data_IF_383750010323
#
_entry.id   IF_383750010323
#
_cell.length_a   1.000
_cell.length_b   1.000
_cell.length_c   1.000
_cell.angle_alpha   90.00
_cell.angle_beta   90.00
_cell.angle_gamma   90.00
#
_symmetry.space_group_name_H-M   'P 1'
#
loop_
_entity.id
_entity.type
_entity.pdbx_description
1 polymer ?
#
# COMPACT_ATOMS: atom_id res chain seq x y z
N UNK A 1 2.36 21.90 12.60
CA UNK A 1 3.78 21.37 12.99
C UNK A 1 3.22 20.13 13.77
N UNK A 2 2.96 20.68 14.83
CA UNK A 2 2.92 19.52 16.18
C UNK A 2 1.79 18.34 15.46
N UNK A 3 1.00 18.81 14.83
CA UNK A 3 -0.08 17.41 14.45
C UNK A 3 0.86 16.47 13.51
N UNK A 4 1.22 16.80 12.29
CA UNK A 4 2.47 16.36 11.64
C UNK A 4 3.27 15.64 12.49
N UNK A 5 3.84 16.01 13.41
CA UNK A 5 4.71 14.88 14.00
C UNK A 5 4.32 14.29 14.37
N UNK A 6 3.37 14.38 15.46
CA UNK A 6 2.15 12.96 16.44
C UNK A 6 1.79 12.25 15.01
N UNK A 7 1.15 12.82 14.34
CA UNK A 7 0.33 12.13 13.03
C UNK A 7 1.26 10.68 12.39
N UNK A 8 2.85 11.46 12.19
CA UNK A 8 3.65 10.30 11.47
C UNK A 8 4.39 9.70 12.45
N UNK A 9 4.91 9.82 13.53
CA UNK A 9 5.59 9.67 14.63
C UNK A 9 4.93 8.18 15.23
N UNK A 10 4.05 8.77 15.56
CA UNK A 10 2.92 7.70 16.53
C UNK A 10 3.00 6.28 15.80
N UNK A 11 2.52 6.37 14.66
CA UNK A 11 2.53 5.28 14.04
C UNK A 11 3.60 4.93 13.67
N UNK A 12 4.43 5.30 13.35
CA UNK A 12 5.89 4.33 13.59
C UNK A 12 6.19 3.85 15.37
N UNK A 13 6.26 4.32 16.26
CA UNK A 13 6.17 3.89 16.97
C UNK A 13 5.10 2.85 17.67
N UNK A 14 4.20 3.14 17.92
CA UNK A 14 3.34 1.95 17.97
C UNK A 14 3.44 0.85 16.84
N UNK A 15 3.58 0.89 15.72
CA UNK A 15 3.90 -0.54 14.44
C UNK A 15 5.13 -0.90 15.20
N UNK A 16 6.22 -0.11 15.09
CA UNK A 16 7.80 -0.66 15.51
C UNK A 16 7.40 -1.47 16.86
N UNK A 17 7.20 -1.00 18.17
CA UNK A 17 6.80 -1.89 19.38
C UNK A 17 6.24 -2.74 19.03
N UNK A 18 5.00 -3.38 18.35
CA UNK A 18 4.33 -4.23 18.08
C UNK A 18 5.00 -5.20 16.64
N UNK A 19 5.62 -4.40 16.26
CA UNK A 19 6.93 -5.53 14.89
C UNK A 19 7.79 -6.30 15.65
N UNK A 20 8.30 -5.20 16.40
CA UNK A 20 9.29 -6.07 17.43
C UNK A 20 8.72 -6.92 18.03
N UNK A 21 7.54 -6.85 18.80
CA UNK A 21 6.74 -7.90 19.90
C UNK A 21 6.50 -8.87 18.50
N UNK A 22 5.97 -8.96 17.54
CA UNK A 22 5.49 -9.82 16.92
C UNK A 22 7.01 -10.82 16.52
N UNK A 23 8.02 -10.20 16.04
CA UNK A 23 9.26 -10.91 15.86
C UNK A 23 9.82 -11.55 17.25
N UNK A 24 9.71 -10.56 18.14
CA UNK A 24 10.15 -11.83 19.25
C UNK A 24 9.34 -13.05 19.78
N UNK A 25 7.63 -12.85 19.15
CA UNK A 25 7.37 -14.37 19.62
C UNK A 25 7.25 -15.10 17.86
N UNK A 26 8.29 -14.89 17.14
CA UNK A 26 8.35 -15.56 16.05
C UNK A 26 9.13 -16.90 16.05
N UNK A 27 8.66 -18.12 16.09
CA UNK A 27 9.71 -19.46 16.45
C UNK A 27 10.92 -19.19 15.60
N UNK A 28 11.96 -20.01 16.18
CA UNK A 28 13.55 -19.66 15.40
C UNK A 28 13.64 -20.36 14.06
N UNK A 29 13.18 -21.37 13.88
CA UNK A 29 13.20 -22.54 12.89
C UNK A 29 13.13 -22.01 11.57
N UNK A 30 14.16 -22.57 10.65
CA UNK A 30 14.76 -22.52 9.55
C UNK A 30 14.05 -22.24 8.22
N UNK A 31 13.82 -22.03 7.41
CA UNK A 31 13.51 -22.16 5.95
C UNK A 31 13.56 -23.28 5.31
N UNK A 32 12.32 -23.99 4.98
CA UNK A 32 12.10 -25.04 3.55
C UNK A 32 10.34 -24.52 3.32
N UNK A 33 10.04 -24.47 1.94
CA UNK A 33 8.55 -24.56 1.48
C UNK A 33 7.58 -25.06 2.38
N UNK A 34 7.61 -25.68 3.73
CA UNK A 34 6.54 -26.03 4.70
C UNK A 34 5.99 -24.86 5.25
N UNK A 35 6.89 -23.61 5.42
CA UNK A 35 6.64 -22.80 6.37
C UNK A 35 5.91 -21.52 5.97
N UNK A 36 5.11 -21.72 4.27
CA UNK A 36 4.27 -20.41 4.06
C UNK A 36 3.00 -21.46 4.59
N UNK A 37 2.78 -22.89 5.05
CA UNK A 37 1.75 -23.51 5.63
C UNK A 37 1.59 -23.45 7.61
N UNK A 38 2.69 -23.11 7.33
CA UNK A 38 3.10 -23.00 8.96
C UNK A 38 3.61 -21.56 9.80
N UNK A 39 3.96 -20.80 9.13
CA UNK A 39 3.54 -19.37 9.46
C UNK A 39 2.10 -19.21 10.64
N UNK A 40 2.08 -19.72 11.66
CA UNK A 40 0.97 -19.88 12.14
C UNK A 40 0.45 -18.31 12.00
N UNK A 41 -0.99 -18.56 11.54
CA UNK A 41 -1.86 -17.35 11.21
C UNK A 41 -1.44 -16.14 12.28
N UNK A 42 -1.19 -16.94 13.77
CA UNK A 42 -1.77 -15.14 14.80
C UNK A 42 0.28 -14.50 14.02
N UNK A 43 1.20 -14.72 14.24
CA UNK A 43 2.12 -14.09 13.92
C UNK A 43 2.24 -13.37 12.68
N UNK A 44 1.34 -13.84 11.27
CA UNK A 44 0.71 -12.86 10.40
C UNK A 44 0.39 -12.29 10.63
N UNK A 45 -0.89 -12.63 11.38
CA UNK A 45 -1.72 -11.65 11.85
C UNK A 45 -1.17 -10.03 12.64
N UNK A 46 -0.55 -10.42 13.75
CA UNK A 46 -0.03 -9.52 14.43
C UNK A 46 1.20 -8.80 13.59
N UNK A 47 1.82 -8.91 12.20
CA UNK A 47 2.32 -8.24 11.38
C UNK A 47 1.36 -7.50 10.65
N UNK A 48 0.31 -8.01 10.16
CA UNK A 48 -0.94 -7.10 9.78
C UNK A 48 -1.64 -6.11 10.64
N UNK A 49 -1.68 -6.72 11.66
CA UNK A 49 -2.10 -5.69 13.00
C UNK A 49 -1.31 -4.26 13.52
N UNK A 50 0.19 -4.73 13.04
CA UNK A 50 1.02 -4.15 13.03
C UNK A 50 0.27 -2.60 12.05
N UNK A 51 0.61 -2.96 10.61
CA UNK A 51 0.13 -1.96 9.35
C UNK A 51 -1.24 -1.16 9.79
N UNK A 52 -2.23 -2.06 9.76
CA UNK A 52 -3.63 -1.47 10.60
C UNK A 52 -3.72 -0.76 11.53
N UNK A 53 -3.42 -1.02 12.83
CA UNK A 53 -3.38 -0.36 13.98
C UNK A 53 -2.46 1.10 13.63
N UNK A 54 -0.96 0.90 13.28
CA UNK A 54 -0.62 2.13 12.97
C UNK A 54 -1.00 2.91 12.37
N UNK A 55 -1.39 2.28 11.12
CA UNK A 55 -2.17 3.37 10.21
C UNK A 55 -3.59 3.97 10.77
N UNK A 56 -4.43 3.43 11.71
CA UNK A 56 -5.06 3.64 12.19
C UNK A 56 -5.11 4.95 13.26
N UNK A 57 -3.99 4.53 14.06
CA UNK A 57 -3.15 5.61 14.86
C UNK A 57 -2.99 6.94 14.31
N UNK A 58 -2.28 6.83 13.31
CA UNK A 58 -1.74 7.64 12.11
C UNK A 58 -3.00 9.10 11.70
N UNK A 59 -3.63 8.08 11.56
CA UNK A 59 -5.33 8.74 11.04
C UNK A 59 -5.97 9.80 11.74
N UNK A 60 -5.95 8.93 12.93
CA UNK A 60 -6.33 9.72 14.64
C UNK A 60 -5.52 10.58 14.84
N UNK A 61 -4.48 10.81 14.72
CA UNK A 61 -3.55 11.44 15.10
C UNK A 61 -3.51 12.87 14.18
N UNK A 62 -3.78 12.63 12.56
CA UNK A 62 -4.26 13.79 11.65
C UNK A 62 -5.38 13.83 11.47
N UNK A 63 -6.02 13.52 11.80
CA UNK A 63 -7.49 13.71 11.16
C UNK A 63 -8.65 13.83 12.38
N UNK A 64 -8.41 13.55 13.71
CA UNK A 64 -8.83 12.76 14.31
C UNK A 64 -9.97 12.07 14.86
N UNK A 65 -11.06 12.09 15.17
CA UNK A 65 -12.26 10.59 15.19
C UNK A 65 -13.05 10.77 13.84
N UNK A 66 -13.09 9.59 13.38
CA UNK A 66 -13.56 9.72 12.06
C UNK A 66 -15.36 9.86 12.16
N UNK A 67 -16.03 10.65 11.46
CA UNK A 67 -17.23 10.73 11.42
C UNK A 67 -18.17 9.36 10.75
N UNK A 68 -19.24 8.35 11.96
CA UNK A 68 -19.76 7.88 11.19
C UNK A 68 -21.23 8.21 10.90
N UNK A 69 -22.18 8.01 9.34
CA UNK A 69 -21.24 7.51 8.66
C UNK A 69 -20.49 8.10 7.35
N UNK A 70 -19.57 7.71 7.06
CA UNK A 70 -18.40 8.54 6.20
C UNK A 70 -18.42 9.46 5.14
N UNK A 71 -18.56 11.01 4.64
CA UNK A 71 -19.37 11.60 4.32
C UNK A 71 -17.53 12.02 3.07
N UNK A 72 -16.72 11.68 3.17
CA UNK A 72 -15.57 12.44 2.95
C UNK A 72 -14.87 10.38 2.14
N UNK A 73 -14.63 11.06 0.60
CA UNK A 73 -13.36 9.38 0.74
C UNK A 73 -12.38 9.16 1.27
N UNK A 74 -11.70 9.86 2.22
CA UNK A 74 -10.59 10.04 3.33
C UNK A 74 -10.89 9.82 4.37
N UNK A 75 -11.76 9.85 4.44
CA UNK A 75 -12.83 9.20 6.14
C UNK A 75 -13.18 7.86 6.02
N UNK A 76 -13.57 6.97 4.97
CA UNK A 76 -12.91 5.49 4.26
C UNK A 76 -11.79 5.33 4.77
N UNK A 77 -10.88 5.78 4.27
CA UNK A 77 -9.56 5.27 4.91
C UNK A 77 -8.99 4.61 6.00
N UNK A 78 -9.49 5.32 7.17
CA UNK A 78 -9.70 4.47 8.49
C UNK A 78 -10.78 3.46 8.64
N UNK A 79 -11.59 3.20 7.85
CA UNK A 79 -12.27 1.96 8.23
C UNK A 79 -12.16 0.83 7.23
N UNK A 80 -11.34 1.21 6.05
CA UNK A 80 -10.50 0.48 4.96
C UNK A 80 -9.47 -0.49 5.40
N UNK A 81 -8.39 0.15 6.86
CA UNK A 81 -7.96 -0.35 7.71
C UNK A 81 -8.39 -1.28 8.65
N UNK A 82 -9.33 -0.71 9.40
CA UNK A 82 -10.05 -1.80 10.02
C UNK A 82 -10.60 -3.13 9.25
N UNK A 83 -11.17 -2.71 7.98
CA UNK A 83 -11.56 -4.08 6.93
C UNK A 83 -10.73 -4.63 7.32
N UNK A 84 -9.45 -4.24 6.57
CA UNK A 84 -7.84 -5.13 6.01
C UNK A 84 -7.59 -5.72 7.32
N UNK A 85 -7.69 -5.65 8.40
CA UNK A 85 -7.64 -6.33 9.58
C UNK A 85 -8.21 -6.97 9.71
N UNK A 86 -9.56 -7.25 9.74
CA UNK A 86 -10.82 -8.04 10.17
C UNK A 86 -9.95 -9.35 8.71
N UNK A 87 -9.99 -9.14 7.34
CA UNK A 87 -9.91 -9.66 6.31
C UNK A 87 -8.76 -10.38 6.60
N UNK A 88 -7.73 -9.63 7.28
CA UNK A 88 -6.03 -10.17 7.38
C UNK A 88 -6.38 -11.65 8.22
N UNK A 89 -7.54 -11.49 9.35
CA UNK A 89 -7.60 -12.57 10.29
C UNK A 89 -8.30 -13.67 9.71
N UNK A 90 -9.24 -13.87 8.63
CA UNK A 90 -9.11 -14.75 8.19
C UNK A 90 -9.07 -15.32 6.69
N UNK A 91 -7.37 -14.67 6.32
CA UNK A 91 -7.22 -14.56 5.02
C UNK A 91 -6.33 -16.07 4.86
N UNK A 92 -6.16 -16.88 5.87
CA UNK A 92 -5.68 -18.03 5.56
C UNK A 92 -6.93 -19.55 5.46
N UNK A 93 -8.33 -18.93 5.54
CA UNK A 93 -9.24 -19.84 5.42
C UNK A 93 -9.60 -19.95 3.44
N UNK A 94 -9.58 -21.35 3.21
CA UNK A 94 -9.39 -21.32 1.44
C UNK A 94 -10.62 -20.57 0.94
N UNK A 95 -11.64 -20.59 1.36
CA UNK A 95 -12.79 -19.97 0.91
C UNK A 95 -12.83 -18.79 1.14
N UNK A 96 -12.82 -18.42 2.34
CA UNK A 96 -13.18 -16.73 3.08
C UNK A 96 -12.19 -16.08 1.90
N UNK A 97 -11.06 -16.20 1.44
CA UNK A 97 -9.83 -15.51 0.75
C UNK A 97 -10.98 -14.91 -0.69
N UNK A 98 -10.88 -15.57 -1.30
CA UNK A 98 -11.37 -15.24 -2.72
C UNK A 98 -12.73 -14.69 -2.82
N UNK A 99 -13.63 -15.17 -1.91
CA UNK A 99 -14.39 -14.74 -1.81
C UNK A 99 -14.73 -12.81 -1.07
N UNK A 100 -13.98 -13.20 -0.04
CA UNK A 100 -13.78 -11.57 0.34
C UNK A 100 -13.38 -10.63 -0.89
N UNK A 101 -12.58 -11.41 -1.70
CA UNK A 101 -11.54 -10.48 -2.50
C UNK A 101 -12.31 -10.02 -3.25
N UNK A 102 -13.10 -11.16 -4.26
CA UNK A 102 -14.58 -10.44 -5.20
C UNK A 102 -15.68 -9.69 -4.54
N UNK A 103 -15.79 -9.89 -2.99
CA UNK A 103 -16.95 -9.04 -2.93
C UNK A 103 -16.36 -7.49 -2.50
N UNK A 104 -15.36 -7.69 -1.78
CA UNK A 104 -14.72 -6.49 -1.63
C UNK A 104 -14.22 -5.40 -2.77
N UNK A 105 -13.80 -6.19 -4.03
CA UNK A 105 -13.67 -5.44 -5.40
C UNK A 105 -14.86 -5.31 -5.94
N UNK A 106 -16.05 -5.59 -6.00
CA UNK A 106 -17.46 -4.75 -6.03
C UNK A 106 -17.92 -3.70 -5.47
N UNK A 107 -17.88 -3.61 -3.94
CA UNK A 107 -18.12 -3.11 -2.78
C UNK A 107 -17.14 -1.58 -2.88
N UNK A 108 -16.21 -1.87 -2.99
CA UNK A 108 -15.06 -0.41 -2.29
C UNK A 108 -15.65 0.59 -3.21
N UNK A 109 -15.55 0.41 -4.77
CA UNK A 109 -15.96 1.59 -5.87
C UNK A 109 -16.78 2.36 -5.32
N UNK A 110 -17.93 1.35 -4.87
CA UNK A 110 -19.37 2.06 -5.16
C UNK A 110 -19.23 2.64 -3.30
N UNK A 111 -18.83 2.26 -2.33
CA UNK A 111 -18.22 3.22 -1.39
C UNK A 111 -17.53 4.40 -1.82
N UNK A 112 -16.36 4.10 -1.93
CA UNK A 112 -15.24 5.45 -2.10
C UNK A 112 -16.25 6.35 -2.85
N UNK A 113 -16.92 6.40 -4.12
CA UNK A 113 -17.10 7.17 -5.22
C UNK A 113 -18.34 7.35 -5.34
N UNK A 114 -19.02 7.37 -3.91
CA UNK A 114 -20.80 7.22 -3.71
C UNK A 114 -21.17 8.54 -4.50
N UNK A 115 -20.06 9.70 -4.09
CA UNK A 115 -20.75 10.88 -4.79
C UNK A 115 -20.67 11.29 -6.13
N UNK A 116 -19.62 10.48 -6.88
CA UNK A 116 -19.77 10.81 -8.40
C UNK A 116 -20.96 9.55 -8.97
N UNK A 117 -21.12 8.38 -7.95
CA UNK A 117 -22.23 7.81 -8.85
C UNK A 117 -23.59 9.41 -8.72
N UNK A 118 -23.91 9.45 -7.92
CA UNK A 118 -24.56 10.07 -7.39
C UNK A 118 -25.04 11.40 -8.40
N UNK A 119 -23.90 11.99 -8.62
CA UNK A 119 -24.39 12.89 -8.60
C UNK A 119 -23.47 13.62 -10.13
N UNK A 120 -22.35 12.74 -10.74
CA UNK A 120 -21.88 13.08 -11.93
C UNK A 120 -21.83 12.12 -13.18
N UNK A 121 -22.09 10.92 -12.85
CA UNK A 121 -22.16 9.63 -13.75
C UNK A 121 -23.70 9.53 -14.05
N UNK A 122 -24.14 9.22 -15.33
CA UNK A 122 -25.18 8.93 -15.51
C UNK A 122 -25.51 7.27 -15.08
N UNK A 123 -26.85 6.37 -15.15
CA UNK A 123 -26.91 5.17 -14.77
C UNK A 123 -26.11 3.79 -15.59
N UNK A 124 -25.71 4.35 -16.82
CA UNK A 124 -25.43 3.16 -17.34
C UNK A 124 -23.80 3.61 -17.34
N UNK A 125 -23.13 4.83 -17.56
CA UNK A 125 -21.71 5.05 -17.44
C UNK A 125 -21.60 4.57 -15.66
N UNK A 126 -21.81 4.81 -14.72
CA UNK A 126 -21.98 4.27 -13.32
C UNK A 126 -21.58 2.95 -13.94
N UNK A 127 -22.43 1.89 -14.42
CA UNK A 127 -22.41 1.02 -13.97
C UNK A 127 -20.98 0.63 -15.31
N UNK A 128 -20.80 0.82 -16.13
CA UNK A 128 -19.66 0.50 -16.55
C UNK A 128 -18.17 1.14 -15.79
N UNK A 129 -18.06 2.62 -15.19
CA UNK A 129 -17.05 2.28 -14.40
C UNK A 129 -16.73 1.50 -13.42
N UNK A 130 -17.87 1.07 -12.82
CA UNK A 130 -18.04 0.17 -11.67
C UNK A 130 -17.85 -1.34 -11.93
N UNK A 131 -17.83 -1.84 -13.11
CA UNK A 131 -17.47 -3.07 -13.19
C UNK A 131 -15.65 -2.82 -13.68
N UNK A 132 -15.99 -2.25 -14.28
CA UNK A 132 -14.37 -2.10 -14.77
C UNK A 132 -12.98 -2.12 -13.42
N UNK A 133 -13.61 -0.87 -12.39
CA UNK A 133 -13.05 -0.51 -11.53
C UNK A 133 -12.95 -1.94 -10.56
N UNK A 134 -14.13 -2.16 -10.15
CA UNK A 134 -14.49 -4.02 -9.90
C UNK A 134 -12.89 -5.13 -10.18
N UNK A 135 -13.07 -5.46 -11.59
CA UNK A 135 -12.39 -5.66 -11.99
C UNK A 135 -10.69 -5.61 -12.04
N UNK A 136 -10.17 -4.18 -12.11
CA UNK A 136 -8.78 -3.38 -12.13
C UNK A 136 -8.64 -3.67 -10.83
N UNK A 137 -9.69 -3.33 -9.35
CA UNK A 137 -9.06 -3.66 -8.18
C UNK A 137 -8.84 -5.47 -7.96
N UNK A 138 -9.71 -6.41 -8.08
CA UNK A 138 -9.42 -7.55 -8.19
C UNK A 138 -7.92 -7.93 -9.14
N UNK A 139 -7.44 -7.72 -10.08
CA UNK A 139 -6.17 -7.97 -10.75
C UNK A 139 -5.38 -7.24 -9.76
N UNK A 140 -5.63 -6.09 -9.40
CA UNK A 140 -4.61 -5.42 -8.56
C UNK A 140 -4.21 -5.83 -7.01
N UNK A 141 -5.12 -6.90 -6.42
CA UNK A 141 -5.38 -7.47 -5.24
C UNK A 141 -3.68 -8.48 -5.61
N UNK A 142 -4.37 -9.55 -6.58
CA UNK A 142 -3.18 -10.32 -7.16
C UNK A 142 -2.02 -9.85 -7.26
N UNK A 143 -2.05 -8.86 -7.62
CA UNK A 143 -0.58 -7.85 -7.96
C UNK A 143 0.19 -7.97 -6.61
N UNK A 144 -0.75 -7.19 -5.30
CA UNK A 144 0.14 -6.61 -4.55
C UNK A 144 0.33 -8.09 -3.17
N UNK A 145 -0.32 -9.71 -3.69
CA UNK A 145 -0.19 -10.48 -3.11
C UNK A 145 0.56 -11.16 -3.22
N UNK A 146 1.08 -11.16 -5.14
CA UNK A 146 1.73 -11.54 -5.81
C UNK A 146 3.50 -11.10 -5.01
N UNK A 147 3.17 -9.66 -5.19
CA UNK A 147 4.61 -9.08 -4.85
C UNK A 147 5.47 -9.32 -3.03
N UNK A 148 4.61 -9.51 -2.28
CA UNK A 148 4.83 -10.35 -0.94
C UNK A 148 5.95 -11.37 -0.92
N UNK A 149 5.29 -12.48 -2.18
CA UNK A 149 6.70 -12.91 -2.18
C UNK A 149 7.33 -13.26 -3.66
N UNK A 150 7.21 -12.35 -4.30
CA UNK A 150 8.32 -11.75 -5.50
C UNK A 150 9.53 -11.42 -4.81
N UNK A 151 9.77 -10.08 -4.06
CA UNK A 151 10.73 -9.91 -3.32
C UNK A 151 11.17 -10.76 -2.23
N UNK A 152 12.65 -10.75 -2.54
CA UNK A 152 13.28 -11.72 -1.89
C UNK A 152 13.40 -11.26 -0.33
N UNK A 153 13.30 -12.39 0.71
CA UNK A 153 13.62 -12.08 2.26
C UNK A 153 14.09 -10.79 2.73
N UNK A 154 13.77 -10.61 4.05
CA UNK A 154 14.01 -9.36 4.79
C UNK A 154 13.93 -7.74 3.79
N UNK A 155 14.83 -7.14 3.80
CA UNK A 155 15.00 -5.39 4.12
C UNK A 155 14.40 -5.32 2.81
N UNK A 156 14.47 -5.91 1.46
CA UNK A 156 13.74 -5.02 0.25
C UNK A 156 12.19 -5.48 0.45
N UNK A 157 11.48 -5.97 0.97
CA UNK A 157 10.20 -5.80 1.15
C UNK A 157 9.45 -4.65 1.56
N UNK A 158 9.59 -4.17 3.09
CA UNK A 158 9.95 -3.27 3.39
C UNK A 158 10.38 -1.97 2.60
N UNK A 159 11.52 -2.11 1.94
CA UNK A 159 12.17 -1.03 1.04
C UNK A 159 11.65 -0.25 0.31
N UNK A 160 10.79 -1.26 -0.37
CA UNK A 160 10.08 -1.45 -2.19
C UNK A 160 9.06 -0.42 -1.73
N UNK A 161 8.10 -0.95 -0.69
CA UNK A 161 6.50 -0.39 -0.12
C UNK A 161 6.65 1.21 0.38
N UNK A 162 7.99 0.86 0.77
CA UNK A 162 8.59 2.50 1.63
C UNK A 162 8.14 3.50 0.07
N UNK A 163 9.44 3.12 -0.73
CA UNK A 163 9.47 4.19 -2.17
C UNK A 163 8.42 4.34 -3.09
N UNK A 164 7.49 2.81 -2.83
CA UNK A 164 5.87 3.13 -3.71
C UNK A 164 5.11 4.26 -2.84
N UNK A 165 5.09 3.85 -1.69
CA UNK A 165 4.48 4.96 -1.05
C UNK A 165 4.84 6.47 -0.89
N UNK A 166 5.91 6.47 -0.99
CA UNK A 166 6.49 7.53 -0.89
C UNK A 166 6.66 8.46 -2.24
N UNK A 167 6.54 7.79 -3.48
CA UNK A 167 6.11 8.15 -4.62
C UNK A 167 4.69 8.63 -4.84
N UNK A 168 3.78 7.92 -4.11
CA UNK A 168 2.86 8.39 -4.12
C UNK A 168 2.31 9.50 -3.52
N UNK A 169 3.12 9.63 -2.17
CA UNK A 169 2.67 10.28 -1.65
C UNK A 169 3.34 12.28 -2.03
N UNK A 170 4.20 11.86 -2.99
CA UNK A 170 4.85 13.14 -3.72
C UNK A 170 3.81 13.40 -4.49
N UNK A 171 3.39 12.54 -5.85
CA UNK A 171 2.29 12.48 -6.39
C UNK A 171 1.39 13.59 -6.08
N UNK A 172 0.79 12.61 -5.07
CA UNK A 172 -0.48 13.73 -4.29
C UNK A 172 -0.35 14.91 -4.07
N UNK A 173 1.15 15.06 -3.66
CA UNK A 173 1.37 16.73 -2.84
C UNK A 173 1.14 17.52 -4.09
N UNK A 174 2.11 16.81 -5.25
CA UNK A 174 2.25 17.83 -6.27
C UNK A 174 0.56 17.59 -6.97
N UNK A 175 -0.01 17.13 -7.18
CA UNK A 175 -1.39 17.25 -7.51
C UNK A 175 -1.98 18.08 -6.62
N UNK A 176 -1.92 19.04 -5.50
CA UNK A 176 -2.41 19.99 -4.75
C UNK A 176 -3.26 19.10 -3.75
N UNK A 177 -3.14 17.84 -3.51
CA UNK A 177 -4.23 17.09 -2.09
C UNK A 177 -2.83 16.59 -1.40
N UNK A 178 -2.57 17.46 -0.65
CA UNK A 178 -1.57 17.29 0.71
C UNK A 178 -1.92 16.46 1.74
N UNK A 179 -3.83 16.79 1.49
CA UNK A 179 -4.49 15.29 2.82
C UNK A 179 -4.59 14.09 2.89
N UNK A 180 -4.18 13.97 1.48
CA UNK A 180 -4.18 12.21 0.46
C UNK A 180 -2.33 11.96 0.64
N UNK A 181 -1.79 13.13 0.40
CA UNK A 181 0.03 12.87 0.36
C UNK A 181 0.21 12.47 2.15
N UNK A 182 -0.56 13.19 2.71
CA UNK A 182 -0.23 12.61 4.47
C UNK A 182 -0.44 11.07 4.32
N UNK A 183 -1.65 10.80 4.07
CA UNK A 183 -2.32 9.57 4.09
C UNK A 183 -1.62 8.21 3.75
N UNK A 184 -0.64 8.87 3.15
CA UNK A 184 0.48 7.75 1.62
C UNK A 184 1.61 7.87 2.90
N UNK A 185 1.84 9.11 3.29
CA UNK A 185 2.78 9.29 4.19
C UNK A 185 2.85 8.75 5.20
N UNK A 186 1.80 8.01 6.36
CA UNK A 186 1.57 7.49 7.26
C UNK A 186 2.06 6.27 6.91
N UNK A 187 1.87 5.29 5.92
CA UNK A 187 2.24 4.23 5.11
C UNK A 187 3.60 4.31 5.03
N UNK A 188 4.11 5.40 4.69
CA UNK A 188 5.66 5.52 4.37
C UNK A 188 6.36 5.45 5.63
N UNK A 189 5.65 5.91 6.65
CA UNK A 189 6.60 5.43 8.07
C UNK A 189 6.64 4.70 8.53
N UNK A 190 5.39 3.67 8.53
CA UNK A 190 5.35 2.55 8.99
C UNK A 190 6.31 1.25 8.09
N UNK A 191 6.67 1.64 6.64
CA UNK A 191 7.28 0.82 6.23
C UNK A 191 8.65 1.46 5.84
N UNK A 192 8.69 2.52 6.58
CA UNK A 192 10.11 2.82 6.60
C UNK A 192 11.14 2.40 8.33
N UNK A 193 9.85 2.08 9.23
CA UNK A 193 10.54 1.72 10.57
C UNK A 193 10.59 -0.05 10.29
N UNK A 194 9.63 -0.34 9.32
CA UNK A 194 9.62 -2.11 9.17
C UNK A 194 10.97 -2.65 8.18
N UNK A 195 11.58 -1.60 7.68
CA UNK A 195 12.59 -1.96 6.59
C UNK A 195 13.56 -1.41 7.74
N UNK A 196 13.77 -0.09 8.96
CA UNK A 196 15.06 0.28 9.55
C UNK A 196 15.33 -0.87 10.26
N UNK A 197 14.21 -1.75 11.41
CA UNK A 197 14.06 -2.25 12.23
C UNK A 197 14.36 -3.79 11.90
N UNK A 198 14.26 -4.47 10.31
CA UNK A 198 14.81 -5.29 9.49
C UNK A 198 15.83 -5.40 9.43
N UNK A 199 16.68 -4.11 8.95
CA UNK A 199 18.11 -3.95 8.89
C UNK A 199 19.35 -4.17 10.49
N UNK A 200 18.48 -3.12 11.47
CA UNK A 200 19.39 -3.52 12.33
C UNK A 200 19.47 -4.67 13.68
N UNK A 201 17.51 -5.67 13.24
CA UNK A 201 17.38 -6.64 14.48
C UNK A 201 18.17 -8.00 13.24
N UNK A 202 18.33 -7.50 11.89
CA UNK A 202 18.74 -8.45 11.34
C UNK A 202 19.99 -9.15 11.43
N UNK A 203 19.87 -10.26 12.61
CA UNK A 203 20.74 -11.42 12.53
C UNK A 203 20.81 -12.79 11.86
N UNK A 204 19.72 -13.14 11.15
CA UNK A 204 19.03 -13.92 9.99
C UNK A 204 18.32 -13.10 9.09
N UNK A 205 19.04 -13.13 7.74
CA UNK A 205 18.87 -12.90 6.72
C UNK A 205 17.60 -13.54 5.58
N UNK A 206 17.10 -14.38 6.05
CA UNK A 206 16.06 -15.37 5.79
C UNK A 206 14.41 -15.04 5.72
N UNK A 207 14.08 -14.66 6.79
CA UNK A 207 12.70 -14.12 7.39
C UNK A 207 12.44 -12.95 6.30
N UNK A 208 11.07 -13.77 5.79
CA UNK A 208 9.91 -13.26 5.42
C UNK A 208 9.07 -11.78 6.57
N UNK A 209 9.63 -11.09 6.19
CA UNK A 209 8.88 -9.21 6.88
C UNK A 209 7.61 -9.65 6.81
N UNK A 210 6.99 -9.44 6.00
CA UNK A 210 5.99 -9.15 5.26
C UNK A 210 5.32 -10.43 4.97
N UNK A 211 4.24 -11.27 5.58
CA UNK A 211 3.42 -12.48 5.14
C UNK A 211 2.34 -11.45 3.84
N UNK A 212 1.87 -12.90 2.89
CA UNK A 212 1.08 -13.02 2.43
C UNK A 212 -0.49 -12.17 3.08
N UNK A 213 -0.81 -12.58 4.48
CA UNK A 213 -2.21 -12.26 5.44
C UNK A 213 -1.74 -10.43 5.22
N UNK A 214 -0.88 -9.87 5.26
CA UNK A 214 -0.90 -8.23 5.13
C UNK A 214 -1.25 -7.98 3.87
N UNK A 215 -1.45 -8.63 2.79
CA UNK A 215 -1.80 -8.06 1.88
C UNK A 215 -2.92 -7.17 1.71
N UNK A 216 -4.05 -7.81 2.71
CA UNK A 216 -5.57 -7.21 2.56
C UNK A 216 -5.52 -5.37 2.76
N UNK A 217 -4.90 -5.38 3.57
CA UNK A 217 -4.28 -3.96 4.63
C UNK A 217 -3.94 -2.90 3.47
N UNK A 218 -2.82 -3.33 2.90
CA UNK A 218 -1.72 -2.87 2.14
C UNK A 218 -2.86 -2.81 0.87
N UNK A 219 -3.20 -3.50 0.19
CA UNK A 219 -4.53 -3.13 -1.15
C UNK A 219 -5.85 -2.11 -1.07
N UNK A 220 -6.55 -2.14 0.11
CA UNK A 220 -7.41 -1.70 0.77
C UNK A 220 -6.86 0.03 0.26
N UNK A 221 -5.47 -0.07 1.33
CA UNK A 221 -5.34 1.41 1.34
C UNK A 221 -4.50 2.13 0.32
N UNK A 222 -3.99 1.40 -0.25
CA UNK A 222 -3.81 1.60 -1.83
C UNK A 222 -4.50 2.09 -2.90
N UNK A 223 -5.48 1.63 -2.97
CA UNK A 223 -6.57 1.61 -3.61
C UNK A 223 -7.47 3.03 -3.35
N UNK A 224 -7.22 2.60 -1.47
CA UNK A 224 -8.26 3.97 -1.51
C UNK A 224 -7.35 5.03 -1.80
N UNK A 225 -6.21 5.31 -1.55
CA UNK A 225 -5.46 6.53 -1.84
C UNK A 225 -5.29 6.78 -3.24
N UNK A 226 -5.22 5.71 -3.93
CA UNK A 226 -4.84 6.06 -5.64
C UNK A 226 -6.42 6.42 -6.02
N UNK A 227 -7.00 5.30 -5.74
CA UNK A 227 -8.81 6.00 -6.25
C UNK A 227 -9.54 7.41 -5.89
N UNK A 228 -9.36 7.84 -4.67
CA UNK A 228 -8.94 9.45 -4.27
C UNK A 228 -8.16 10.26 -4.80
N UNK A 229 -6.75 10.03 -4.89
CA UNK A 229 -5.98 10.85 -5.48
C UNK A 229 -6.60 10.92 -7.37
N UNK A 230 -6.75 9.78 -8.07
CA UNK A 230 -7.39 10.33 -8.95
C UNK A 230 -8.60 10.92 -9.65
N UNK A 231 -9.66 10.16 -8.78
CA UNK A 231 -11.19 10.87 -9.06
C UNK A 231 -11.14 12.39 -8.17
N UNK A 232 -10.67 12.40 -7.13
CA UNK A 232 -10.79 13.84 -6.46
C UNK A 232 -9.54 14.93 -6.06
N UNK A 233 -8.62 14.42 -6.60
CA UNK A 233 -7.13 15.32 -6.43
C UNK A 233 -6.70 15.59 -8.03
N UNK A 234 -7.54 15.38 -8.85
CA UNK A 234 -6.90 15.62 -10.31
C UNK A 234 -5.22 15.18 -10.28
N UNK A 235 -4.90 13.73 -10.61
CA UNK A 235 -4.04 13.64 -10.12
C UNK A 235 -3.43 12.57 -11.43
N UNK A 236 -2.95 13.22 -12.50
CA UNK A 236 -2.46 13.10 -13.41
C UNK A 236 -2.51 11.38 -14.36
N UNK A 237 -3.35 11.21 -15.09
CA UNK A 237 -3.89 9.93 -15.17
C UNK A 237 -2.24 8.60 -15.64
N UNK A 238 -1.34 9.50 -15.82
CA UNK A 238 -0.05 8.86 -16.84
C UNK A 238 0.98 8.50 -15.21
N UNK A 239 1.02 9.81 -14.21
CA UNK A 239 1.42 8.98 -13.21
C UNK A 239 0.87 8.01 -12.49
N UNK A 240 -0.62 8.12 -12.44
CA UNK A 240 -0.89 7.27 -11.46
C UNK A 240 -0.57 5.62 -12.17
N UNK A 241 -0.54 5.80 -14.18
CA UNK A 241 -0.99 4.59 -14.60
C UNK A 241 0.86 4.06 -14.32
N UNK A 242 1.90 4.58 -14.35
CA UNK A 242 3.20 4.54 -13.52
C UNK A 242 3.38 4.14 -12.60
N UNK A 243 2.50 4.43 -11.31
CA UNK A 243 2.76 3.97 -10.34
C UNK A 243 2.26 2.59 -10.19
N UNK A 244 1.41 2.40 -10.82
CA UNK A 244 0.87 0.74 -11.38
C UNK A 244 1.61 0.09 -11.61
N UNK A 245 2.31 0.76 -12.68
CA UNK A 245 3.65 -0.52 -13.62
C UNK A 245 4.55 -0.61 -12.50
N UNK A 246 5.05 0.74 -12.02
CA UNK A 246 6.53 0.10 -10.94
C UNK A 246 5.67 -0.72 -10.05
N UNK A 247 4.43 -1.06 -9.61
CA UNK A 247 4.01 -2.31 -8.86
C UNK A 247 3.86 -3.31 -9.73
N UNK A 248 3.64 -3.40 -10.56
CA UNK A 248 3.76 -4.54 -11.51
C UNK A 248 5.32 -5.13 -11.83
N UNK A 249 6.28 -4.24 -11.96
CA UNK A 249 7.56 -4.51 -12.04
C UNK A 249 8.31 -5.18 -10.51
N UNK A 250 7.81 -5.08 -9.33
CA UNK A 250 7.65 -5.89 -8.73
C UNK A 250 8.15 -7.29 -9.17
N UNK A 251 7.63 -7.92 -9.56
CA UNK A 251 7.18 -9.35 -10.14
C UNK A 251 8.69 -9.95 -11.12
N UNK A 252 9.20 -9.00 -11.15
CA UNK A 252 10.40 -8.69 -12.58
C UNK A 252 11.48 -9.96 -11.66
N UNK A 253 11.68 -9.33 -10.54
CA UNK A 253 12.37 -10.69 -9.68
C UNK A 253 11.76 -11.98 -10.17
N UNK A 254 10.83 -12.13 -10.31
CA UNK A 254 10.54 -13.83 -10.95
C UNK A 254 11.26 -14.34 -11.86
N UNK A 255 11.26 -13.30 -12.70
CA UNK A 255 12.11 -13.98 -13.67
C UNK A 255 13.46 -14.92 -14.15
N UNK A 256 13.03 -16.05 -14.66
CA UNK A 256 14.65 -17.06 -14.12
C UNK A 256 15.70 -16.40 -15.20
N UNK A 257 15.19 -15.25 -15.71
CA UNK A 257 16.72 -14.76 -16.04
C UNK A 257 17.29 -13.60 -15.45
N UNK A 258 16.97 -13.38 -14.49
CA UNK A 258 16.94 -11.84 -13.10
C UNK A 258 17.55 -12.96 -11.86
N UNK A 259 17.03 -14.21 -11.81
CA UNK A 259 17.31 -15.09 -10.89
C UNK A 259 18.54 -15.43 -11.30
N UNK A 260 19.00 -15.73 -12.17
CA UNK A 260 20.37 -16.34 -12.57
C UNK A 260 21.45 -15.60 -12.03
N UNK A 261 20.87 -13.50 -11.93
CA UNK A 261 21.94 -13.13 -11.89
C UNK A 261 22.74 -12.89 -10.44
N UNK A 262 22.32 -13.79 -9.70
CA UNK A 262 22.91 -13.83 -8.42
C UNK A 262 22.03 -12.45 -7.21
N UNK A 263 21.75 -12.92 -5.87
CA UNK A 263 21.10 -12.12 -5.25
C UNK A 263 20.89 -10.79 -4.92
N UNK A 264 22.44 -10.21 -4.93
CA UNK A 264 22.92 -8.51 -5.09
C UNK A 264 22.07 -7.73 -6.14
N UNK A 265 22.64 -8.67 -7.44
CA UNK A 265 22.20 -7.88 -9.02
C UNK A 265 20.91 -7.68 -9.35
N UNK A 266 20.01 -9.42 -9.00
CA UNK A 266 18.53 -9.17 -8.61
C UNK A 266 17.77 -8.19 -7.84
N UNK A 267 18.61 -7.92 -6.88
CA UNK A 267 17.88 -6.99 -6.00
C UNK A 267 17.87 -5.22 -6.56
N UNK A 268 19.23 -5.43 -6.90
CA UNK A 268 19.20 -3.92 -7.34
C UNK A 268 18.34 -3.65 -8.89
N UNK A 269 18.06 -4.81 -10.02
CA UNK A 269 17.45 -4.67 -10.97
C UNK A 269 16.18 -4.41 -11.16
N UNK A 270 15.25 -5.39 -9.48
CA UNK A 270 14.10 -5.04 -8.90
C UNK A 270 13.89 -3.97 -8.22
N UNK A 271 14.61 -3.09 -7.52
CA UNK A 271 14.60 -1.91 -7.06
C UNK A 271 14.52 -0.96 -8.29
N UNK A 272 15.60 -1.24 -8.97
CA UNK A 272 15.70 -0.04 -10.50
C UNK A 272 14.31 0.12 -10.69
N UNK A 273 13.86 -1.19 -11.19
CA UNK A 273 12.43 -1.28 -11.81
C UNK A 273 11.24 -0.72 -11.30
N UNK A 274 11.24 -1.05 -10.26
CA UNK A 274 10.20 -0.22 -9.02
C UNK A 274 10.27 1.23 -9.34
N UNK A 275 11.75 1.46 -9.18
CA UNK A 275 12.08 3.19 -8.54
C UNK A 275 12.00 3.77 -10.44
N UNK A 276 12.07 3.32 -10.95
CA UNK A 276 12.53 3.89 -12.38
C UNK A 276 11.15 4.40 -12.94
N UNK A 277 9.90 3.83 -12.91
CA UNK A 277 8.26 4.42 -13.03
C UNK A 277 7.94 5.47 -11.62
N UNK A 278 8.22 5.60 -10.36
CA UNK A 278 8.10 6.28 -9.72
C UNK A 278 8.81 7.38 -9.89
N UNK A 279 9.63 7.48 -9.80
CA UNK A 279 10.54 8.72 -10.45
C UNK A 279 9.59 8.86 -11.40
N UNK A 280 9.53 8.75 -12.89
CA UNK A 280 8.88 9.27 -13.84
C UNK A 280 7.65 9.88 -13.48
N UNK A 281 6.71 9.22 -12.88
CA UNK A 281 5.77 9.56 -12.19
C UNK A 281 5.32 10.77 -11.31
N UNK A 282 6.79 11.10 -10.49
CA UNK A 282 7.32 12.38 -10.04
C UNK A 282 7.39 13.60 -11.07
N UNK A 283 8.21 12.97 -11.82
CA UNK A 283 8.75 13.75 -12.63
C UNK A 283 7.96 14.63 -13.65
N UNK A 284 6.38 13.43 -14.07
CA UNK A 284 5.14 14.06 -14.52
C UNK A 284 4.12 14.93 -14.15
N UNK A 285 4.04 14.41 -12.84
CA UNK A 285 3.35 15.63 -11.70
C UNK A 285 4.55 16.98 -11.37
N UNK A 286 5.08 16.53 -11.43
CA UNK A 286 6.19 18.03 -11.49
C UNK A 286 5.86 19.13 -12.57
N UNK A 287 6.17 18.68 -13.63
CA UNK A 287 5.42 19.34 -14.94
C UNK A 287 4.05 19.81 -14.69
N UNK A 288 3.10 19.26 -14.63
CA UNK A 288 1.83 19.06 -14.59
C UNK A 288 1.00 20.22 -13.17
N UNK A 289 2.09 20.46 -12.09
CA UNK A 289 2.06 20.93 -11.13
C UNK A 289 2.09 22.65 -11.40
N UNK A 290 2.67 22.94 -12.55
CA UNK A 290 2.91 24.63 -13.30
C UNK A 290 4.28 24.96 -12.75
N UNK A 291 4.82 24.19 -11.34
CA UNK A 291 5.96 24.22 -10.55
C UNK A 291 7.18 25.21 -11.01
N UNK A 292 7.78 24.59 -12.57
CA UNK A 292 8.54 24.78 -13.47
C UNK A 292 8.59 26.15 -13.89
N UNK A 293 6.95 26.60 -13.75
CA UNK A 293 6.72 28.26 -14.52
C UNK A 293 5.83 28.13 -15.36
N UNK A 294 5.13 28.73 -15.02
CA UNK A 294 4.51 28.97 -17.10
C UNK A 294 4.43 30.69 -16.78
N UNK A 295 5.84 30.85 -17.70
CA UNK A 295 6.45 32.21 -18.16
C UNK A 295 6.49 31.80 -19.72
N UNK A 296 4.90 32.08 -19.58
CA UNK A 296 4.96 32.83 -20.86
C UNK A 296 2.85 32.80 -21.29
N UNK A 297 2.27 33.71 -20.69
CA UNK A 297 1.45 34.40 -21.95
C UNK A 297 0.59 35.61 -20.89
N UNK A 298 1.52 36.55 -21.24
CA UNK A 298 0.47 37.63 -20.54
C UNK A 298 0.92 38.44 -21.88
#
# INVERSE_FOLDING_TARGET
MKQLLLGLLLPTIVGSGIFIFARSRAPKEYATVRYEKEQGGFTAWLIAAVLGVGYVVGYLGMEGMPVFPPRLGTQWLCYLAIVGLIVASFWHVAVWGPVAQVAISIVIPRLLLTSTFKHTWGPVEGIIWWVCLAVVIFMFWHIVEGSFSALPAGASGPFVYFGLFGGTALVLALSGSLRLAQHAGILVAIFAAGWIITLVLQRDRKRFVFPRGTSPIVTFLLIGIWMNGYFFAEVPAASAILLLIALLFVHVGRIGVIQRLGVRRSLIVQIAGVALPVVIAIGVAVARSGLLGDSSTY
#
